data_IF_939184294062
#
_entry.id   IF_939184294062
#
_cell.length_a   1.000
_cell.length_b   1.000
_cell.length_c   1.000
_cell.angle_alpha   90.00
_cell.angle_beta   90.00
_cell.angle_gamma   90.00
#
_symmetry.space_group_name_H-M   'P 1'
#
loop_
_entity.id
_entity.type
_entity.pdbx_description
1 polymer ?
#
# COMPACT_ATOMS: atom_id res chain seq x y z
N UNK A 1 0.34 65.98 -4.03
CA UNK A 1 -1.25 65.43 -3.51
C UNK A 1 -1.71 64.76 -3.65
N UNK A 2 -1.96 64.07 -2.44
CA UNK A 2 -2.38 62.96 -1.60
C UNK A 2 -3.55 63.58 -1.18
N UNK A 3 -4.58 62.81 -1.88
CA UNK A 3 -5.70 63.10 -1.25
C UNK A 3 -6.28 61.91 -0.66
N UNK A 4 -5.95 61.81 0.99
CA UNK A 4 -6.76 60.81 1.79
C UNK A 4 -8.06 60.61 1.45
N UNK A 5 -8.21 59.04 0.87
CA UNK A 5 -9.63 58.97 0.66
C UNK A 5 -10.17 58.22 1.97
N UNK A 6 -11.16 59.32 3.00
CA UNK A 6 -11.61 58.27 3.75
C UNK A 6 -12.70 57.35 3.93
N UNK A 7 -12.87 56.56 3.98
CA UNK A 7 -14.01 55.66 3.94
C UNK A 7 -15.12 56.04 4.00
N UNK A 8 -16.53 56.46 3.50
CA UNK A 8 -17.47 56.52 4.29
C UNK A 8 -17.90 55.33 4.77
N UNK A 9 -18.91 55.89 5.61
CA UNK A 9 -19.76 54.55 7.00
C UNK A 9 -20.13 53.80 6.12
N UNK A 10 -21.16 53.73 5.10
CA UNK A 10 -21.46 53.37 4.25
C UNK A 10 -20.48 52.13 4.09
N UNK A 11 -19.25 52.77 3.15
CA UNK A 11 -18.27 51.56 2.71
C UNK A 11 -17.78 50.99 3.28
N UNK A 12 -17.42 51.63 5.05
CA UNK A 12 -17.23 50.53 6.01
C UNK A 12 -17.97 49.49 6.72
N UNK A 13 -19.82 50.17 6.55
CA UNK A 13 -20.25 48.90 6.66
C UNK A 13 -20.19 47.50 5.71
N UNK A 14 -19.86 47.86 4.64
CA UNK A 14 -19.87 47.11 3.12
C UNK A 14 -18.77 46.23 3.03
N UNK A 15 -17.44 46.64 3.62
CA UNK A 15 -16.72 46.01 3.69
C UNK A 15 -16.72 45.33 5.17
N UNK A 16 -17.03 45.96 5.99
CA UNK A 16 -17.56 44.53 7.53
C UNK A 16 -18.53 43.20 6.96
N UNK A 17 -19.26 43.39 6.24
CA UNK A 17 -20.22 42.53 5.42
C UNK A 17 -19.16 41.64 4.67
N UNK A 18 -18.19 41.99 3.96
CA UNK A 18 -17.50 40.87 2.82
C UNK A 18 -16.73 40.73 3.87
N UNK A 19 -16.40 40.46 4.95
CA UNK A 19 -15.09 40.26 5.69
C UNK A 19 -15.93 39.40 6.49
N UNK A 20 -16.77 39.81 7.00
CA UNK A 20 -17.95 38.56 7.80
C UNK A 20 -18.30 37.53 6.90
N UNK A 21 -18.86 37.26 5.48
CA UNK A 21 -19.15 36.29 4.50
C UNK A 21 -17.83 35.78 4.36
N UNK A 22 -16.73 36.66 4.18
CA UNK A 22 -15.69 35.75 4.01
C UNK A 22 -14.88 35.07 5.17
N UNK A 23 -15.00 35.31 6.43
CA UNK A 23 -14.96 34.59 7.31
C UNK A 23 -15.93 33.25 7.75
N UNK A 24 -17.32 33.80 7.43
CA UNK A 24 -18.01 32.41 7.65
C UNK A 24 -17.95 31.78 6.20
N UNK A 25 -17.28 31.82 5.14
CA UNK A 25 -17.38 31.41 4.02
C UNK A 25 -16.09 29.94 4.11
N UNK A 26 -15.19 30.72 4.41
CA UNK A 26 -13.57 30.35 5.21
C UNK A 26 -13.59 29.15 6.27
N UNK A 27 -14.27 29.75 7.19
CA UNK A 27 -14.74 28.83 8.31
C UNK A 27 -15.62 27.41 7.97
N UNK A 28 -16.58 28.07 6.91
CA UNK A 28 -17.36 26.39 6.71
C UNK A 28 -16.71 25.86 5.67
N UNK A 29 -15.36 26.34 5.09
CA UNK A 29 -15.05 25.70 4.22
C UNK A 29 -13.75 24.75 4.90
N UNK A 30 -13.13 25.41 5.85
CA UNK A 30 -12.40 24.46 7.11
C UNK A 30 -12.61 23.33 7.91
N UNK A 31 -13.62 23.37 8.00
CA UNK A 31 -15.12 22.73 8.71
C UNK A 31 -15.33 21.83 8.01
N UNK A 32 -16.14 22.14 6.68
CA UNK A 32 -16.68 21.23 5.22
C UNK A 32 -15.74 20.10 5.12
N UNK A 33 -14.37 20.72 4.62
CA UNK A 33 -13.56 20.29 3.77
C UNK A 33 -13.04 18.46 3.87
N UNK A 34 -12.62 18.72 5.11
CA UNK A 34 -12.26 17.12 5.36
C UNK A 34 -13.39 15.74 5.67
N UNK A 35 -14.77 16.59 5.32
CA UNK A 35 -16.22 15.82 5.57
C UNK A 35 -16.01 15.51 4.43
N UNK A 36 -16.00 16.07 3.30
CA UNK A 36 -16.16 16.40 1.98
C UNK A 36 -14.64 15.61 1.22
N UNK A 37 -13.77 15.48 1.72
CA UNK A 37 -12.74 15.25 1.32
C UNK A 37 -12.15 14.06 2.36
N UNK A 38 -11.92 12.86 2.25
CA UNK A 38 -11.66 11.64 3.02
C UNK A 38 -9.96 11.57 2.60
N UNK A 39 -9.83 11.95 1.32
CA UNK A 39 -8.31 12.34 0.62
C UNK A 39 -7.48 13.19 1.32
N UNK A 40 -7.81 14.41 1.98
CA UNK A 40 -7.26 15.10 2.23
C UNK A 40 -6.64 14.58 4.03
N UNK A 41 -7.31 13.64 4.40
CA UNK A 41 -7.34 13.29 5.92
C UNK A 41 -6.24 12.15 5.85
N UNK A 42 -5.62 11.55 4.25
CA UNK A 42 -4.44 10.52 4.49
C UNK A 42 -3.61 10.87 5.45
N UNK A 43 -3.71 10.02 6.62
CA UNK A 43 -2.25 9.69 7.72
C UNK A 43 -1.01 9.16 6.26
N UNK A 44 0.05 10.39 6.56
CA UNK A 44 1.33 9.86 5.83
C UNK A 44 2.02 10.12 7.18
N UNK A 45 2.23 9.21 7.58
CA UNK A 45 3.06 8.75 8.75
C UNK A 45 4.87 8.65 8.22
N UNK A 46 4.64 8.50 6.80
CA UNK A 46 5.62 7.87 6.48
C UNK A 46 6.11 8.21 4.91
N UNK A 47 7.25 8.83 4.39
CA UNK A 47 7.66 10.02 3.76
C UNK A 47 8.15 8.82 2.59
N UNK A 48 8.25 9.08 1.07
CA UNK A 48 9.26 8.29 -0.13
C UNK A 48 10.37 7.34 1.22
N UNK A 49 11.45 8.32 1.45
CA UNK A 49 12.98 7.95 1.69
C UNK A 49 12.74 6.79 2.69
N UNK A 50 11.66 7.33 3.76
CA UNK A 50 11.68 6.43 4.92
C UNK A 50 10.66 5.14 4.65
N UNK A 51 9.81 5.13 3.67
CA UNK A 51 8.77 3.69 3.23
C UNK A 51 9.91 2.68 2.35
N UNK A 52 11.23 3.51 1.49
CA UNK A 52 12.31 2.82 1.10
C UNK A 52 12.86 1.65 1.67
N UNK A 53 13.36 2.40 3.40
CA UNK A 53 14.17 1.83 3.72
C UNK A 53 12.82 1.02 4.79
N UNK A 54 11.68 1.17 4.94
CA UNK A 54 11.16 -0.32 5.27
C UNK A 54 10.76 -1.68 4.53
N UNK A 55 10.68 -1.25 2.99
CA UNK A 55 10.67 -2.01 1.87
C UNK A 55 12.29 -2.92 1.85
N UNK A 56 13.67 -1.78 1.93
CA UNK A 56 14.74 -2.84 2.26
C UNK A 56 15.01 -3.82 3.61
N UNK A 57 14.48 -3.23 4.48
CA UNK A 57 14.30 -3.89 5.57
C UNK A 57 13.45 -5.64 5.44
N UNK A 58 12.25 -5.44 4.61
CA UNK A 58 11.72 -6.41 4.59
C UNK A 58 12.17 -7.54 3.72
N UNK A 59 12.67 -6.76 2.15
CA UNK A 59 13.45 -8.05 1.39
C UNK A 59 14.68 -8.52 2.02
N UNK A 60 15.45 -7.74 3.28
CA UNK A 60 16.47 -8.39 3.54
C UNK A 60 15.69 -9.34 4.48
N UNK A 61 14.44 -9.26 5.58
CA UNK A 61 13.59 -10.34 6.77
C UNK A 61 12.83 -11.45 5.41
N UNK A 62 12.98 -11.25 4.15
CA UNK A 62 12.05 -12.16 3.37
C UNK A 62 13.32 -13.12 2.87
N UNK A 63 14.04 -13.45 3.12
CA UNK A 63 15.61 -13.90 2.86
C UNK A 63 15.90 -13.82 1.24
N UNK A 64 15.31 -12.32 0.50
CA UNK A 64 16.12 -11.78 -0.60
C UNK A 64 17.15 -11.03 -0.11
N UNK A 65 17.84 -11.46 0.42
CA UNK A 65 19.51 -11.01 0.28
C UNK A 65 20.04 -10.46 -0.50
N UNK A 66 19.41 -8.77 -0.34
CA UNK A 66 20.52 -8.38 -1.48
C UNK A 66 22.40 -9.02 -1.49
N UNK A 67 22.10 -10.40 -1.66
CA UNK A 67 23.18 -10.79 -1.47
C UNK A 67 23.45 -12.26 -2.37
N UNK A 68 22.16 -13.30 -2.21
CA UNK A 68 21.98 -13.65 -3.51
C UNK A 68 21.54 -13.11 -5.55
N UNK A 69 21.14 -11.47 -4.95
CA UNK A 69 21.22 -10.55 -6.00
C UNK A 69 22.57 -9.96 -6.05
N UNK A 70 23.49 -9.74 -5.04
CA UNK A 70 24.89 -9.14 -5.20
C UNK A 70 26.05 -9.88 -4.69
N UNK A 71 26.51 -10.20 -5.31
CA UNK A 71 27.57 -11.47 -4.89
C UNK A 71 28.47 -10.34 -3.51
N UNK A 72 29.42 -11.76 -3.04
CA UNK A 72 30.43 -10.94 -1.99
C UNK A 72 30.73 -9.56 -1.85
N UNK A 73 30.24 -9.25 -0.60
CA UNK A 73 30.88 -7.76 -0.24
C UNK A 73 30.19 -6.73 0.15
N UNK A 74 29.12 -6.57 1.14
CA UNK A 74 28.99 -5.19 1.42
C UNK A 74 28.70 -3.59 0.15
N UNK A 75 27.65 -3.67 0.10
CA UNK A 75 27.21 -2.20 0.02
C UNK A 75 27.01 -2.04 -1.67
N UNK A 76 27.16 -2.78 -2.97
CA UNK A 76 27.02 -2.55 -3.68
C UNK A 76 26.00 -3.02 -4.94
N UNK A 77 24.93 -2.15 -4.89
CA UNK A 77 23.70 -2.27 -6.17
C UNK A 77 23.99 -1.85 -7.35
N UNK A 78 25.27 -1.75 -7.67
CA UNK A 78 25.61 -2.08 -9.01
C UNK A 78 24.77 -2.92 -9.69
N UNK A 79 24.21 -2.32 -11.10
CA UNK A 79 23.46 -3.01 -12.59
C UNK A 79 21.51 -2.79 -11.59
N UNK A 80 21.80 -3.01 -10.21
CA UNK A 80 20.48 -2.89 -10.24
C UNK A 80 19.60 -0.76 -10.38
N UNK A 81 18.56 -0.97 -10.76
CA UNK A 81 17.55 -0.02 -10.74
C UNK A 81 16.58 0.27 -9.90
N UNK A 82 16.44 1.01 -8.96
CA UNK A 82 15.41 1.92 -8.42
C UNK A 82 14.08 2.74 -9.14
N UNK A 83 13.16 2.15 -8.83
CA UNK A 83 11.69 3.35 -9.19
C UNK A 83 11.15 3.38 -8.13
N UNK A 84 10.54 4.34 -7.65
CA UNK A 84 9.31 4.99 -6.39
C UNK A 84 8.33 5.54 -6.97
N UNK A 85 7.29 4.93 -6.71
CA UNK A 85 5.76 5.82 -6.71
C UNK A 85 4.82 5.48 -6.07
N UNK A 86 4.22 6.85 -5.86
CA UNK A 86 2.91 6.58 -4.85
C UNK A 86 1.68 5.94 -6.10
N UNK A 87 1.00 5.05 -4.87
CA UNK A 87 -0.05 3.92 -5.76
C UNK A 87 -1.26 3.95 -4.66
N UNK A 88 -2.14 4.01 -5.31
CA UNK A 88 -3.51 3.66 -4.50
C UNK A 88 -4.32 2.96 -5.79
N UNK A 89 -5.61 2.04 -4.58
CA UNK A 89 -6.75 1.48 -4.85
C UNK A 89 -7.97 1.66 -5.68
N UNK A 90 -8.09 2.27 -6.67
CA UNK A 90 -9.10 3.19 -6.67
C UNK A 90 -10.35 2.76 -6.99
N UNK A 91 -10.39 1.35 -7.67
CA UNK A 91 -11.79 0.23 -7.53
C UNK A 91 -12.15 0.15 -5.81
N UNK A 92 -11.11 -0.25 -4.82
CA UNK A 92 -11.50 -0.38 -3.31
C UNK A 92 -12.21 0.69 -2.63
N UNK A 93 -11.21 2.02 -3.00
CA UNK A 93 -12.00 3.48 -2.88
C UNK A 93 -13.39 3.94 -2.96
N UNK A 94 -13.40 3.51 -4.09
CA UNK A 94 -14.86 4.06 -4.91
C UNK A 94 -16.10 2.83 -4.30
N UNK A 95 -15.79 1.30 -4.13
CA UNK A 95 -16.54 0.66 -3.10
C UNK A 95 -17.18 0.94 -2.63
N UNK A 96 -15.80 1.10 -1.71
CA UNK A 96 -15.92 1.87 0.28
C UNK A 96 -16.90 2.88 0.19
N UNK A 97 -16.63 3.95 -0.38
CA UNK A 97 -17.54 5.02 -0.40
C UNK A 97 -18.94 5.46 -0.65
N UNK A 98 -19.21 3.86 -1.67
CA UNK A 98 -20.78 3.44 -2.26
C UNK A 98 -21.00 2.93 -1.03
N UNK A 99 -20.51 2.10 -0.44
CA UNK A 99 -21.13 1.19 0.37
C UNK A 99 -21.28 1.44 1.67
N UNK A 100 -20.50 2.26 2.49
CA UNK A 100 -20.11 2.51 3.93
C UNK A 100 -20.08 4.69 3.92
N UNK A 101 -19.91 4.90 3.08
CA UNK A 101 -19.75 6.43 2.70
C UNK A 101 -18.17 6.76 3.21
N UNK A 102 -17.80 8.29 2.98
CA UNK A 102 -17.03 8.95 3.41
C UNK A 102 -15.75 8.55 4.90
N UNK A 103 -16.61 8.60 5.55
CA UNK A 103 -16.50 8.75 7.22
C UNK A 103 -16.22 7.37 7.24
N UNK A 104 -17.08 6.58 7.19
CA UNK A 104 -16.68 4.86 7.73
C UNK A 104 -15.42 4.27 6.77
N UNK A 105 -15.37 4.71 5.08
CA UNK A 105 -14.35 4.57 4.74
C UNK A 105 -12.87 5.00 5.00
N UNK A 106 -13.31 6.59 5.29
CA UNK A 106 -11.95 6.72 6.59
C UNK A 106 -11.04 6.27 7.74
N UNK A 107 -12.08 6.04 8.08
CA UNK A 107 -12.02 4.87 9.44
C UNK A 107 -10.78 3.21 8.86
N UNK A 108 -11.53 2.69 7.96
CA UNK A 108 -11.31 1.53 7.44
C UNK A 108 -9.67 1.74 6.64
N UNK A 109 -9.47 3.28 5.85
CA UNK A 109 -8.33 3.00 5.10
C UNK A 109 -7.20 3.57 5.97
N UNK A 110 -7.44 3.94 6.87
CA UNK A 110 -6.62 4.37 8.31
C UNK A 110 -6.34 3.28 9.12
N UNK A 111 -6.92 2.34 9.39
CA UNK A 111 -6.87 0.82 10.17
C UNK A 111 -6.66 0.03 8.94
N UNK A 112 -7.31 -1.12 8.76
CA UNK A 112 -7.01 -2.51 8.32
C UNK A 112 -6.86 -2.46 6.73
N UNK A 113 -7.52 -1.41 6.09
CA UNK A 113 -7.38 -1.57 4.32
C UNK A 113 -5.85 -0.74 4.06
N UNK A 114 -5.31 -1.02 3.54
CA UNK A 114 -3.79 -0.66 3.20
C UNK A 114 -3.93 0.09 1.51
N UNK A 115 -4.81 1.17 1.54
CA UNK A 115 -5.28 1.34 0.04
C UNK A 115 -4.45 2.35 -0.44
N UNK A 116 -3.76 3.33 0.40
CA UNK A 116 -2.23 4.86 -0.05
C UNK A 116 -0.86 3.71 0.17
N UNK A 117 -0.47 3.66 -0.69
CA UNK A 117 1.13 3.17 -0.47
C UNK A 117 2.20 3.60 -1.71
N UNK A 118 3.12 3.62 -0.67
CA UNK A 118 4.47 3.91 -1.27
C UNK A 118 4.90 2.75 -2.24
N UNK A 119 5.38 2.34 -3.77
CA UNK A 119 5.61 1.35 -4.19
C UNK A 119 7.34 1.94 -4.97
N UNK A 120 7.95 0.42 -4.77
CA UNK A 120 9.12 0.58 -4.23
C UNK A 120 9.61 -0.49 -5.39
N UNK A 121 10.30 -0.19 -6.51
CA UNK A 121 10.50 -1.05 -7.81
C UNK A 121 12.01 -1.43 -7.94
N UNK A 122 12.81 -2.97 -7.89
CA UNK A 122 14.23 -2.94 -8.08
C UNK A 122 14.15 -3.47 -9.22
N UNK A 123 15.22 -3.40 -10.49
CA UNK A 123 15.05 -4.10 -11.76
C UNK A 123 16.51 -4.28 -11.92
N UNK A 124 16.69 -4.96 -12.79
CA UNK A 124 17.89 -4.71 -14.32
C UNK A 124 18.06 -4.78 -15.19
N UNK A 125 18.63 -3.96 -16.47
CA UNK A 125 17.83 -3.87 -17.96
C UNK A 125 17.87 -5.14 -17.90
N UNK A 126 17.36 -5.91 -19.34
CA UNK A 126 17.51 -6.65 -19.77
C UNK A 126 17.33 -8.63 -19.14
N UNK A 127 16.62 -8.14 -17.69
CA UNK A 127 16.61 -9.35 -16.75
C UNK A 127 15.05 -9.22 -16.49
N UNK A 128 14.09 -10.34 -16.72
CA UNK A 128 13.03 -10.63 -15.99
C UNK A 128 12.89 -10.47 -14.71
N UNK A 129 14.17 -10.51 -13.72
CA UNK A 129 13.80 -10.58 -12.52
C UNK A 129 13.79 -9.24 -12.02
N UNK A 130 12.65 -8.84 -11.25
CA UNK A 130 12.23 -8.01 -10.25
C UNK A 130 11.80 -7.94 -8.99
N UNK A 131 12.07 -7.23 -8.07
CA UNK A 131 11.31 -7.14 -6.85
C UNK A 131 10.36 -5.37 -6.53
N UNK A 132 8.95 -5.49 -6.40
CA UNK A 132 8.35 -4.79 -5.98
C UNK A 132 7.84 -4.67 -4.59
N UNK A 133 7.79 -3.80 -3.95
CA UNK A 133 7.16 -3.85 -2.46
C UNK A 133 6.54 -2.32 -2.28
N UNK A 134 5.33 -2.29 -1.68
CA UNK A 134 4.44 -1.74 -1.45
C UNK A 134 4.12 -1.39 0.05
N UNK A 135 4.62 -0.20 0.85
CA UNK A 135 4.74 -0.22 1.83
C UNK A 135 3.21 0.93 1.98
N UNK A 136 2.60 0.91 2.85
CA UNK A 136 1.23 1.57 3.49
C UNK A 136 1.80 2.13 4.15
N UNK A 137 1.09 3.67 3.84
CA UNK A 137 1.46 5.20 4.65
C UNK A 137 1.46 5.46 5.86
N UNK A 138 0.99 3.74 6.82
CA UNK A 138 1.26 3.66 8.03
C UNK A 138 2.46 2.72 8.50
N UNK A 139 3.91 2.28 6.99
CA UNK A 139 4.53 1.67 7.60
C UNK A 139 4.55 0.11 7.48
N UNK A 140 3.28 -0.27 7.20
CA UNK A 140 3.42 -1.97 7.15
C UNK A 140 3.18 -1.92 5.53
N UNK A 141 3.76 -3.55 5.26
CA UNK A 141 4.09 -3.63 4.06
C UNK A 141 2.59 -4.65 3.36
N UNK A 142 1.85 -3.79 2.19
CA UNK A 142 0.73 -4.13 1.81
C UNK A 142 1.07 -5.29 0.77
N UNK A 143 2.15 -4.78 0.17
CA UNK A 143 2.34 -6.12 -1.46
C UNK A 143 4.07 -6.52 -1.03
N UNK A 144 3.93 -7.58 -1.76
CA UNK A 144 5.10 -8.00 -2.25
C UNK A 144 5.29 -8.72 -3.47
N UNK A 145 6.07 -8.27 -4.35
CA UNK A 145 6.00 -9.33 -5.65
C UNK A 145 7.36 -9.70 -6.24
N UNK A 146 7.66 -10.75 -6.31
CA UNK A 146 9.47 -11.09 -7.21
C UNK A 146 8.91 -12.14 -8.08
N UNK A 147 9.22 -11.12 -9.38
CA UNK A 147 8.82 -11.29 -10.88
C UNK A 147 9.82 -12.10 -11.01
N UNK A 148 10.30 -13.75 -11.51
CA UNK A 148 11.00 -13.99 -12.30
C UNK A 148 11.16 -15.25 -13.35
N UNK A 149 11.89 -15.65 -14.29
CA UNK A 149 11.80 -16.47 -15.73
C UNK A 149 10.74 -17.08 -14.79
N UNK A 150 10.11 -18.14 -15.91
CA UNK A 150 9.20 -19.07 -15.87
C UNK A 150 9.67 -20.40 -16.17
N UNK A 151 11.14 -20.23 -16.54
CA UNK A 151 11.63 -21.55 -16.67
C UNK A 151 12.96 -21.43 -15.21
N UNK A 152 12.90 -20.14 -14.62
CA UNK A 152 13.44 -20.38 -13.56
C UNK A 152 13.77 -21.71 -12.53
N UNK A 153 14.57 -22.51 -12.29
CA UNK A 153 14.60 -23.59 -10.85
C UNK A 153 14.31 -23.36 -10.05
N UNK A 154 13.37 -24.43 -9.25
CA UNK A 154 12.73 -24.14 -7.73
C UNK A 154 12.09 -25.83 -7.21
N UNK A 155 11.94 -25.53 -6.15
CA UNK A 155 11.20 -26.96 -5.78
C UNK A 155 9.80 -27.24 -6.70
N UNK A 156 9.89 -28.51 -6.48
CA UNK A 156 8.50 -28.94 -6.55
C UNK A 156 7.58 -29.24 -5.65
N UNK A 157 7.44 -28.47 -4.87
CA UNK A 157 6.23 -28.52 -3.34
C UNK A 157 5.02 -29.20 -3.92
N UNK A 158 4.23 -30.10 -2.83
CA UNK A 158 3.46 -30.45 -2.62
C UNK A 158 2.52 -29.39 -2.12
N UNK A 159 1.40 -29.22 -2.59
CA UNK A 159 0.32 -28.10 -1.86
C UNK A 159 0.06 -27.72 -0.65
N UNK A 160 0.22 -28.69 0.18
CA UNK A 160 0.62 -28.60 1.76
C UNK A 160 1.71 -28.34 2.14
N UNK A 161 2.65 -28.62 1.50
CA UNK A 161 3.77 -28.29 1.89
C UNK A 161 3.98 -26.62 1.94
N UNK A 162 3.57 -25.96 0.23
CA UNK A 162 3.58 -24.87 -0.05
C UNK A 162 3.16 -24.43 0.76
N UNK A 163 1.39 -24.28 1.34
CA UNK A 163 0.93 -23.98 2.24
C UNK A 163 1.53 -23.44 3.65
N UNK A 164 2.02 -24.99 4.39
CA UNK A 164 2.84 -24.61 5.72
C UNK A 164 4.05 -23.43 5.55
N UNK A 165 4.46 -23.22 4.17
CA UNK A 165 5.62 -22.92 3.92
C UNK A 165 4.95 -21.34 4.00
N UNK A 166 3.75 -20.95 3.08
CA UNK A 166 2.75 -19.67 3.13
C UNK A 166 2.56 -19.28 4.43
N UNK A 167 2.33 -20.19 5.09
CA UNK A 167 1.42 -19.24 6.43
C UNK A 167 2.58 -19.15 7.58
N UNK A 168 3.65 -20.01 7.30
CA UNK A 168 4.90 -19.63 8.41
C UNK A 168 5.30 -18.45 7.67
N UNK A 169 5.50 -17.84 6.17
CA UNK A 169 5.98 -16.74 6.28
C UNK A 169 5.21 -15.68 6.35
N UNK A 170 3.73 -16.05 6.06
CA UNK A 170 2.58 -14.78 6.69
C UNK A 170 2.71 -14.36 7.99
N UNK A 171 3.35 -14.97 9.25
CA UNK A 171 3.44 -15.01 10.41
C UNK A 171 5.05 -14.04 10.80
N UNK A 172 5.91 -14.32 9.61
CA UNK A 172 7.10 -14.21 10.36
C UNK A 172 7.50 -13.19 9.81
N UNK A 173 6.27 -12.48 8.17
CA UNK A 173 6.65 -11.15 7.15
C UNK A 173 5.54 -10.38 7.73
N UNK A 174 4.43 -10.70 7.48
CA UNK A 174 2.95 -9.45 6.68
C UNK A 174 2.97 -9.29 8.38
N UNK A 175 2.89 -10.73 9.28
CA UNK A 175 2.30 -10.42 10.60
C UNK A 175 0.91 -10.38 10.85
N UNK A 176 0.36 -11.21 10.16
CA UNK A 176 -0.90 -12.19 10.39
C UNK A 176 -0.71 -13.31 10.72
N UNK A 177 -1.83 -13.78 11.50
CA UNK A 177 -1.79 -14.89 11.69
C UNK A 177 -2.54 -15.85 10.87
N UNK A 178 -2.37 -16.68 10.38
CA UNK A 178 -3.45 -17.20 9.16
C UNK A 178 -4.33 -18.78 9.83
N UNK A 179 -4.21 -18.81 11.20
CA UNK A 179 -5.35 -19.44 11.98
C UNK A 179 -6.24 -18.33 12.14
N UNK A 180 -6.48 -17.55 11.94
CA UNK A 180 -7.50 -16.32 11.52
C UNK A 180 -8.55 -16.04 10.87
N UNK A 181 -7.50 -16.93 9.88
CA UNK A 181 -8.18 -16.41 8.48
C UNK A 181 -8.75 -17.73 8.10
N UNK A 182 -9.78 -17.14 6.64
CA UNK A 182 -10.82 -18.09 5.91
C UNK A 182 -9.65 -18.44 4.71
N UNK A 183 -9.10 -19.99 4.66
CA UNK A 183 -8.51 -20.22 3.59
C UNK A 183 -9.88 -20.11 2.69
N UNK A 184 -9.75 -19.16 1.53
CA UNK A 184 -10.81 -19.23 0.40
C UNK A 184 -10.38 -20.20 -1.18
N UNK A 185 -8.88 -19.78 -1.42
CA UNK A 185 -8.59 -20.54 -2.09
C UNK A 185 -7.18 -21.09 -2.81
N UNK A 186 -7.17 -21.83 -3.41
CA UNK A 186 -5.54 -22.87 -3.46
C UNK A 186 -5.08 -22.88 -4.82
N UNK A 187 -4.81 -22.86 -5.33
CA UNK A 187 -4.26 -22.54 -6.84
C UNK A 187 -2.64 -23.52 -6.82
N UNK A 188 -2.44 -24.35 -7.77
CA UNK A 188 -1.14 -24.91 -8.01
C UNK A 188 -1.08 -24.68 -9.70
N UNK A 189 0.55 -24.18 -10.34
CA UNK A 189 1.01 -24.04 -11.08
C UNK A 189 2.02 -25.24 -11.61
N UNK A 190 2.15 -26.02 -12.24
CA UNK A 190 3.31 -27.04 -12.58
C UNK A 190 3.85 -25.99 -14.10
N UNK A 191 5.00 -25.41 -13.05
CA UNK A 191 6.16 -25.40 -14.55
C UNK A 191 7.09 -25.84 -14.97
N UNK A 192 8.06 -26.09 -15.52
CA UNK A 192 8.63 -26.71 -16.26
C UNK A 192 10.08 -27.32 -15.13
N UNK A 193 9.91 -26.39 -14.79
CA UNK A 193 11.47 -27.03 -13.57
C UNK A 193 11.10 -25.84 -11.92
N UNK A 194 9.94 -25.89 -11.84
CA UNK A 194 9.06 -25.50 -10.54
C UNK A 194 7.85 -25.48 -10.08
N UNK A 195 6.91 -25.79 -9.37
CA UNK A 195 5.54 -26.07 -8.96
C UNK A 195 5.15 -24.92 -8.21
N UNK A 196 4.75 -23.77 -8.83
CA UNK A 196 3.99 -22.41 -8.07
C UNK A 196 2.58 -22.34 -7.68
N UNK A 197 2.81 -22.28 -6.11
CA UNK A 197 1.36 -22.27 -5.76
C UNK A 197 0.27 -20.66 -5.13
N UNK A 198 -0.75 -20.52 -5.35
CA UNK A 198 -1.04 -19.15 -4.97
C UNK A 198 -2.15 -20.17 -3.32
N UNK A 199 -1.73 -18.85 -2.70
CA UNK A 199 -3.48 -18.76 -1.66
C UNK A 199 -3.81 -17.82 -0.90
N UNK A 200 -5.25 -17.82 -1.00
CA UNK A 200 -5.82 -16.83 -0.74
C UNK A 200 -6.69 -17.18 0.56
N UNK A 201 -6.23 -15.98 1.62
CA UNK A 201 -7.38 -16.21 2.84
C UNK A 201 -8.38 -14.84 2.59
N UNK A 202 -9.34 -14.91 3.26
CA UNK A 202 -10.56 -13.68 3.34
C UNK A 202 -9.76 -13.49 5.05
N UNK A 203 -10.27 -12.46 5.85
CA UNK A 203 -10.31 -11.86 7.04
C UNK A 203 -11.90 -11.79 6.82
N UNK A 204 -11.96 -12.35 8.59
CA UNK A 204 -13.74 -12.37 8.60
C UNK A 204 -14.00 -11.24 9.32
N UNK A 205 -12.72 -10.59 9.90
CA UNK A 205 -12.77 -9.15 10.61
C UNK A 205 -13.31 -7.80 10.14
N UNK A 206 -12.75 -7.97 8.67
CA UNK A 206 -12.88 -7.05 7.79
C UNK A 206 -13.83 -7.11 7.03
N UNK A 207 -14.96 -7.08 7.01
CA UNK A 207 -16.46 -7.52 6.28
C UNK A 207 -16.82 -5.80 5.92
N UNK A 208 -17.00 -5.50 5.19
CA UNK A 208 -18.14 -4.25 3.92
C UNK A 208 -18.98 -4.65 3.23
N UNK A 209 -20.60 -4.51 3.25
CA UNK A 209 -21.64 -4.74 2.48
C UNK A 209 -20.92 -6.75 2.25
N UNK A 210 -21.24 -6.59 0.68
CA UNK A 210 -20.64 -8.00 0.26
C UNK A 210 -19.18 -8.82 0.01
N UNK A 211 -18.41 -7.66 0.24
CA UNK A 211 -16.60 -7.50 0.13
C UNK A 211 -16.43 -8.13 1.31
N UNK A 212 -14.74 -8.73 0.54
CA UNK A 212 -14.21 -9.17 1.48
C UNK A 212 -13.25 -8.56 1.70
N UNK A 213 -11.83 -8.50 2.98
CA UNK A 213 -10.50 -8.19 2.49
C UNK A 213 -10.00 -9.44 2.81
N UNK A 214 -8.82 -9.64 1.57
CA UNK A 214 -8.23 -10.97 1.60
C UNK A 214 -6.41 -10.83 1.63
N UNK A 215 -6.19 -11.66 1.66
CA UNK A 215 -4.32 -12.00 1.55
C UNK A 215 -4.12 -12.81 0.55
N UNK A 216 -3.34 -12.82 -0.30
CA UNK A 216 -2.58 -13.33 -1.08
C UNK A 216 -1.44 -13.83 -0.94
N UNK A 217 -0.94 -14.61 -0.92
CA UNK A 217 0.64 -15.20 -0.44
C UNK A 217 0.74 -16.06 -2.26
N UNK A 218 1.96 -15.56 -3.22
CA UNK A 218 2.33 -16.57 -3.99
C UNK A 218 3.61 -17.51 -3.50
N UNK A 219 3.45 -18.73 -3.83
CA UNK A 219 5.31 -19.66 -3.43
C UNK A 219 5.65 -20.11 -4.69
N UNK A 220 6.53 -19.47 -5.24
CA UNK A 220 7.35 -19.72 -6.26
C UNK A 220 7.94 -21.05 -6.07
N UNK A 221 7.77 -22.21 -6.22
CA UNK A 221 9.09 -23.24 -5.62
C UNK A 221 8.59 -23.45 -4.49
N UNK A 222 9.68 -23.08 -3.68
CA UNK A 222 10.07 -22.54 -1.89
C UNK A 222 10.03 -21.38 -1.41
N UNK A 223 9.86 -20.10 -2.60
CA UNK A 223 9.77 -19.08 -2.02
C UNK A 223 8.84 -18.09 -2.50
N UNK A 224 8.80 -16.61 -1.74
CA UNK A 224 7.59 -16.05 -1.95
C UNK A 224 8.01 -15.22 -3.54
#
# INVERSE_FOLDING_TARGET
>A
MDGERHLRPRDRVFLAVCVVVAAVSLSLGVYLFPKANPEASIRFDLDRKQSESVALRFLDRAGVHSADAMGEGSHDLSGWHHASRFVYDDDARVFLEREVGLEETGRLVTGPVRMWRWGHRWFRPLQKETFLVEVATTGKVARFEHEIDEDAPGAHLSRERAQAVAESLATALLGFDPARLELLDAQTQDRKARTDHVFVWKDPSIRVADGSYRYEIGIQGDRL
#
